data_IF_839211231469
#
_entry.id   IF_839211231469
#
_cell.length_a   1.000
_cell.length_b   1.000
_cell.length_c   1.000
_cell.angle_alpha   90.00
_cell.angle_beta   90.00
_cell.angle_gamma   90.00
#
_symmetry.space_group_name_H-M   'P 1'
#
loop_
_entity.id
_entity.type
_entity.pdbx_description
1 polymer ?
#
# COMPACT_ATOMS: atom_id res chain seq x y z
N UNK A 1 -17.51 11.14 -69.43
CA UNK A 1 -17.35 9.48 -70.14
C UNK A 1 -15.67 8.86 -70.61
N UNK A 2 -15.29 8.10 -70.93
CA UNK A 2 -15.45 6.78 -69.80
C UNK A 2 -14.18 6.37 -69.41
N UNK A 3 -13.59 5.21 -68.65
CA UNK A 3 -14.70 4.31 -67.89
C UNK A 3 -13.86 4.12 -66.56
N UNK A 4 -14.49 3.90 -65.78
CA UNK A 4 -13.82 3.04 -64.28
C UNK A 4 -13.29 1.86 -64.53
N UNK A 5 -12.02 1.41 -64.22
CA UNK A 5 -11.46 0.54 -64.50
C UNK A 5 -9.84 0.68 -63.59
N UNK A 6 -9.46 0.40 -62.64
CA UNK A 6 -9.83 -1.26 -61.75
C UNK A 6 -9.55 -1.28 -60.01
N UNK A 7 -10.22 -2.09 -59.84
CA UNK A 7 -10.37 -2.47 -58.25
C UNK A 7 -9.15 -4.05 -58.11
N UNK A 8 -8.15 -3.95 -57.74
CA UNK A 8 -7.15 -5.18 -57.73
C UNK A 8 -6.18 -4.79 -57.07
N UNK A 9 -5.42 -5.57 -55.90
CA UNK A 9 -4.44 -5.41 -55.46
C UNK A 9 -3.93 -5.69 -53.86
N UNK A 10 -4.07 -7.11 -53.49
CA UNK A 10 -3.07 -7.44 -52.41
C UNK A 10 -3.12 -6.75 -51.02
N UNK A 11 -3.31 -7.55 -49.82
CA UNK A 11 -3.19 -7.68 -48.69
C UNK A 11 -1.54 -8.30 -48.29
N UNK A 12 -0.89 -7.28 -47.54
CA UNK A 12 0.55 -7.98 -46.97
C UNK A 12 1.22 -6.62 -46.87
N UNK A 13 1.85 -6.75 -45.33
CA UNK A 13 2.28 -7.73 -44.87
C UNK A 13 2.49 -7.22 -43.19
N UNK A 14 1.64 -8.27 -42.30
CA UNK A 14 1.82 -8.23 -40.69
C UNK A 14 3.11 -9.18 -40.61
N UNK A 15 4.08 -8.51 -40.01
CA UNK A 15 5.54 -8.61 -39.33
C UNK A 15 5.89 -7.84 -38.58
N UNK A 16 5.72 -7.47 -37.51
CA UNK A 16 6.75 -6.42 -36.51
C UNK A 16 6.79 -6.97 -35.40
N UNK A 17 6.66 -8.28 -35.00
CA UNK A 17 7.17 -9.12 -33.67
C UNK A 17 8.33 -8.77 -33.45
N UNK A 18 8.87 -8.25 -32.04
CA UNK A 18 10.17 -7.70 -32.02
C UNK A 18 10.20 -7.13 -30.50
N UNK A 19 8.96 -6.93 -29.22
CA UNK A 19 9.68 -6.21 -27.99
C UNK A 19 9.12 -7.62 -26.94
N UNK A 20 10.36 -8.26 -26.49
CA UNK A 20 9.92 -9.26 -25.52
C UNK A 20 10.55 -8.83 -24.12
N UNK A 21 9.45 -7.89 -23.54
CA UNK A 21 9.33 -8.25 -22.50
C UNK A 21 8.83 -8.77 -21.39
N UNK A 22 9.87 -10.06 -20.64
CA UNK A 22 9.65 -11.00 -19.96
C UNK A 22 9.26 -10.43 -18.96
N UNK A 23 7.81 -10.43 -18.92
CA UNK A 23 7.29 -10.32 -17.25
C UNK A 23 6.27 -11.30 -17.20
N UNK A 24 7.04 -12.12 -15.79
CA UNK A 24 6.87 -13.78 -15.38
C UNK A 24 5.95 -13.36 -14.84
N UNK A 25 4.65 -13.92 -14.77
CA UNK A 25 3.35 -14.06 -14.00
C UNK A 25 3.05 -15.59 -14.66
N UNK A 26 3.37 -15.97 -12.99
CA UNK A 26 3.13 -17.14 -12.60
C UNK A 26 1.87 -17.53 -11.29
N UNK A 27 1.09 -16.35 -11.39
CA UNK A 27 0.24 -15.83 -10.60
C UNK A 27 -1.07 -15.02 -11.46
N UNK A 28 -1.36 -15.62 -12.93
CA UNK A 28 -2.29 -14.91 -13.53
C UNK A 28 -3.99 -14.99 -13.16
N UNK A 29 -4.21 -16.18 -12.66
CA UNK A 29 -5.51 -16.58 -11.84
C UNK A 29 -5.70 -15.76 -10.52
N UNK A 30 -4.98 -14.90 -10.39
CA UNK A 30 -5.41 -14.41 -8.34
C UNK A 30 -6.24 -13.08 -9.10
N UNK A 31 -7.31 -12.91 -8.38
CA UNK A 31 -7.82 -11.35 -7.93
C UNK A 31 -7.09 -10.43 -7.63
N UNK A 32 -6.81 -9.37 -8.43
CA UNK A 32 -5.57 -8.45 -8.28
C UNK A 32 -6.46 -7.22 -7.60
N UNK A 33 -6.77 -7.45 -5.86
CA UNK A 33 -7.05 -6.54 -5.48
C UNK A 33 -5.25 -5.34 -5.24
N UNK A 34 -5.92 -4.65 -5.47
CA UNK A 34 -4.48 -2.77 -5.62
C UNK A 34 -4.56 -2.99 -4.33
N UNK A 35 -3.77 -3.24 -3.64
CA UNK A 35 -2.62 -3.20 -2.57
C UNK A 35 -2.11 -1.98 -2.32
N UNK A 36 -2.75 -1.36 -1.38
CA UNK A 36 -1.89 0.19 -1.15
C UNK A 36 -0.69 -0.03 -0.50
N UNK A 37 0.45 -0.46 -1.24
CA UNK A 37 1.65 -0.48 -1.28
C UNK A 37 2.10 0.79 -0.84
N UNK A 38 2.12 1.79 0.29
CA UNK A 38 2.83 2.88 1.08
C UNK A 38 4.42 2.16 1.61
N UNK A 39 5.06 3.05 1.40
CA UNK A 39 6.40 2.54 2.25
C UNK A 39 6.54 3.92 3.23
N UNK A 40 7.08 3.81 4.35
CA UNK A 40 7.19 5.09 5.38
C UNK A 40 7.85 4.29 6.96
N UNK A 41 7.40 5.61 7.95
CA UNK A 41 8.64 4.70 9.22
C UNK A 41 7.35 3.50 9.89
N UNK A 42 6.06 4.11 9.84
CA UNK A 42 5.18 2.78 10.20
C UNK A 42 4.88 1.34 9.32
N UNK A 43 5.05 1.42 8.15
CA UNK A 43 5.25 0.64 7.33
C UNK A 43 6.78 -0.77 8.03
N UNK A 44 7.75 0.08 8.10
CA UNK A 44 9.23 -0.31 8.43
C UNK A 44 8.74 -1.03 9.59
N UNK A 45 8.41 -0.12 10.77
CA UNK A 45 8.25 -0.76 12.08
C UNK A 45 7.34 -1.73 11.56
N UNK A 46 6.36 -1.98 11.34
CA UNK A 46 5.38 -2.84 11.32
C UNK A 46 6.07 -4.14 10.41
N UNK A 47 6.94 -4.18 9.66
CA UNK A 47 7.65 -5.36 9.40
C UNK A 47 8.56 -5.87 9.80
N UNK A 48 9.55 -5.11 10.94
CA UNK A 48 10.43 -5.16 11.80
C UNK A 48 10.02 -5.80 13.18
N UNK A 49 8.40 -5.27 13.62
CA UNK A 49 8.02 -5.75 15.09
C UNK A 49 7.36 -7.47 14.69
N UNK A 50 7.70 -8.03 13.38
CA UNK A 50 7.90 -9.88 12.67
C UNK A 50 7.01 -10.34 13.50
N UNK A 51 5.66 -10.04 13.65
CA UNK A 51 5.12 -10.57 14.33
C UNK A 51 4.05 -11.71 12.97
N UNK A 52 3.68 -12.62 13.38
CA UNK A 52 3.00 -13.75 11.96
C UNK A 52 2.16 -13.19 10.97
N UNK A 53 1.37 -12.22 11.12
CA UNK A 53 0.44 -11.17 10.36
C UNK A 53 1.46 -9.77 10.14
N UNK A 54 2.81 -9.98 9.56
CA UNK A 54 3.47 -8.87 9.58
C UNK A 54 4.07 -9.16 7.47
N UNK A 55 2.71 -8.62 7.11
CA UNK A 55 3.23 -9.18 5.91
C UNK A 55 2.97 -7.26 5.02
N UNK A 56 4.22 -7.58 3.55
CA UNK A 56 4.57 -6.46 2.60
C UNK A 56 2.96 -5.73 2.17
N UNK A 57 2.29 -6.19 2.13
CA UNK A 57 0.52 -5.86 1.60
C UNK A 57 -0.04 -5.21 2.85
N UNK A 58 0.02 -5.93 4.15
CA UNK A 58 -0.60 -5.15 5.15
C UNK A 58 0.00 -3.97 5.54
N UNK A 59 1.51 -3.73 5.96
CA UNK A 59 2.28 -3.01 6.38
C UNK A 59 1.95 -1.79 5.25
N UNK A 60 1.92 -1.99 4.28
CA UNK A 60 1.58 -0.97 3.23
C UNK A 60 0.69 -0.35 3.46
N UNK A 61 -0.99 -1.02 3.73
CA UNK A 61 -1.87 -0.83 3.78
C UNK A 61 -1.93 -0.01 5.02
N UNK A 62 -1.07 -0.86 6.09
CA UNK A 62 -1.29 -0.31 7.72
C UNK A 62 -0.31 1.58 7.23
N UNK A 63 0.48 1.57 6.76
CA UNK A 63 1.19 3.35 6.15
C UNK A 63 0.12 3.85 5.40
N UNK A 64 -0.61 3.47 4.44
CA UNK A 64 -1.47 4.33 3.85
C UNK A 64 -2.48 5.19 4.44
N UNK A 65 -2.51 4.03 5.30
CA UNK A 65 -3.87 4.82 6.64
C UNK A 65 -3.14 5.79 7.77
N UNK A 66 -2.11 5.78 8.03
CA UNK A 66 -1.01 6.33 8.42
C UNK A 66 -0.71 7.43 7.87
N UNK A 67 -0.38 8.16 6.50
CA UNK A 67 -0.18 8.91 5.75
C UNK A 67 -1.44 9.76 5.71
N UNK A 68 -3.03 9.31 6.21
CA UNK A 68 -3.78 9.68 6.13
C UNK A 68 -4.17 10.39 7.83
N UNK A 69 -4.11 9.97 8.40
CA UNK A 69 -4.47 9.77 9.83
C UNK A 69 -3.47 10.44 10.83
N UNK A 70 -2.24 10.43 10.70
CA UNK A 70 -0.85 11.08 11.08
C UNK A 70 0.07 11.79 11.02
N UNK A 71 0.19 13.06 11.64
CA UNK A 71 1.27 13.86 10.79
C UNK A 71 2.38 13.07 11.09
N UNK A 72 3.76 13.50 10.09
CA UNK A 72 4.87 13.25 10.15
C UNK A 72 5.68 13.09 11.36
N UNK A 73 5.47 13.88 12.04
CA UNK A 73 6.07 13.38 13.49
C UNK A 73 5.00 12.54 14.58
N UNK A 74 3.88 12.62 14.50
CA UNK A 74 3.43 11.87 14.85
C UNK A 74 3.54 10.19 14.42
N UNK A 75 3.72 9.68 13.20
CA UNK A 75 3.94 8.76 12.44
C UNK A 75 5.55 8.25 13.38
N UNK A 76 6.62 9.30 12.93
CA UNK A 76 8.14 8.63 13.86
C UNK A 76 7.74 8.28 15.23
N UNK A 77 7.40 9.28 16.17
CA UNK A 77 6.43 9.01 17.15
C UNK A 77 6.23 7.52 17.49
N UNK A 78 4.85 7.01 16.56
CA UNK A 78 4.08 6.00 16.52
C UNK A 78 5.43 5.00 16.24
N UNK A 79 6.24 4.86 15.01
CA UNK A 79 6.86 3.95 14.58
C UNK A 79 7.88 3.15 15.63
N UNK A 80 8.36 4.28 16.72
CA UNK A 80 9.05 3.61 18.06
C UNK A 80 8.07 2.71 19.16
N UNK A 81 7.06 2.71 18.68
CA UNK A 81 5.83 1.94 20.01
C UNK A 81 5.21 0.65 19.33
N UNK A 82 5.60 -0.09 18.58
CA UNK A 82 6.01 -0.80 17.63
C UNK A 82 7.24 -1.72 18.27
N UNK A 83 8.40 -1.08 18.77
CA UNK A 83 9.56 -1.98 19.14
C UNK A 83 9.13 -1.73 20.11
N UNK A 84 8.77 -0.94 21.32
CA UNK A 84 7.90 -0.27 22.77
C UNK A 84 7.07 -0.34 23.06
N UNK A 85 6.05 -2.40 23.03
CA UNK A 85 5.11 -1.37 23.21
C UNK A 85 4.27 -0.91 24.56
N UNK A 86 5.48 -0.48 25.45
CA UNK A 86 5.11 -0.29 26.99
C UNK A 86 5.30 1.09 26.95
N UNK A 87 5.77 2.01 26.42
CA UNK A 87 5.77 3.46 26.51
C UNK A 87 4.50 3.71 25.12
N UNK A 88 3.49 3.09 24.86
CA UNK A 88 1.93 3.41 24.18
C UNK A 88 1.17 3.06 25.17
N UNK A 89 1.61 2.64 26.95
CA UNK A 89 0.34 2.41 27.72
C UNK A 89 0.81 3.83 28.86
N UNK A 90 1.86 3.95 28.77
CA UNK A 90 2.65 5.31 29.39
C UNK A 90 1.59 6.71 28.69
N UNK A 91 1.58 6.67 27.49
CA UNK A 91 0.82 7.57 27.09
C UNK A 91 -0.46 7.50 26.46
N UNK A 92 -1.02 6.35 26.69
CA UNK A 92 -2.58 6.21 27.32
C UNK A 92 -3.12 6.76 28.70
N UNK A 93 -2.07 6.85 29.44
CA UNK A 93 -2.06 6.81 30.59
C UNK A 93 -1.83 8.45 31.52
N UNK A 94 -1.08 8.86 30.51
CA UNK A 94 -0.81 10.26 30.74
C UNK A 94 -1.39 11.49 30.55
N UNK A 95 -1.74 12.22 31.81
CA UNK A 95 -2.14 13.56 31.92
C UNK A 95 -1.40 14.91 30.49
N UNK A 96 -0.84 14.33 30.25
CA UNK A 96 -0.08 15.45 29.32
C UNK A 96 -0.85 15.38 27.69
N UNK A 97 -1.51 16.79 27.52
CA UNK A 97 -2.40 17.58 26.52
C UNK A 97 -1.93 16.81 25.22
N UNK A 98 -0.77 17.19 25.09
CA UNK A 98 -0.27 16.90 23.60
C UNK A 98 0.36 14.79 23.80
N UNK A 99 0.18 14.12 24.68
CA UNK A 99 0.39 12.79 24.45
C UNK A 99 -1.59 11.95 24.71
N UNK A 100 -2.51 13.27 24.84
CA UNK A 100 -3.79 13.03 24.75
C UNK A 100 -4.10 12.83 23.36
N UNK A 101 -3.98 13.92 22.91
CA UNK A 101 -4.33 14.73 21.46
C UNK A 101 -3.08 13.26 20.24
N UNK A 102 -2.17 13.44 20.87
CA UNK A 102 -1.03 11.79 20.02
C UNK A 102 -2.26 10.63 20.16
N UNK A 103 -2.81 9.98 21.60
CA UNK A 103 -3.54 9.18 21.69
C UNK A 103 -4.81 8.58 20.77
N UNK A 104 -5.19 9.74 21.12
CA UNK A 104 -6.71 10.17 19.89
C UNK A 104 -6.50 9.49 18.82
N UNK A 105 -5.28 10.35 18.41
CA UNK A 105 -5.54 10.02 17.20
C UNK A 105 -4.97 8.66 16.54
N UNK A 106 -3.61 7.96 17.40
CA UNK A 106 -3.29 6.93 17.76
C UNK A 106 -4.16 5.64 17.20
N UNK A 107 -5.20 5.88 18.32
CA UNK A 107 -6.51 5.15 18.41
C UNK A 107 -7.28 5.20 17.34
N UNK A 108 -7.38 6.16 16.55
CA UNK A 108 -8.65 6.31 15.78
C UNK A 108 -7.67 5.68 14.35
N UNK A 109 -6.56 6.28 13.83
CA UNK A 109 -5.64 5.75 13.11
C UNK A 109 -5.91 4.14 13.19
N UNK A 110 -5.14 3.02 14.36
CA UNK A 110 -5.41 1.41 15.03
C UNK A 110 -6.95 1.01 14.41
N UNK A 111 -8.22 1.72 14.75
CA UNK A 111 -9.50 1.16 14.98
C UNK A 111 -9.22 1.23 12.72
N UNK A 112 -9.21 2.31 12.21
CA UNK A 112 -9.23 2.61 11.12
C UNK A 112 -8.20 1.33 9.92
N UNK A 113 -7.08 1.28 10.70
CA UNK A 113 -5.83 0.48 10.07
C UNK A 113 -6.74 -1.45 10.17
N UNK A 114 -7.09 -1.74 11.09
CA UNK A 114 -7.96 -2.80 11.71
C UNK A 114 -9.18 -3.08 10.85
N UNK A 115 -9.63 -2.33 10.48
CA UNK A 115 -10.70 -2.56 9.74
C UNK A 115 -10.50 -3.08 7.80
N UNK A 116 -9.76 -1.77 7.37
CA UNK A 116 -9.41 -1.84 6.24
C UNK A 116 -8.25 -2.50 5.87
N UNK A 117 -7.09 -2.93 6.57
CA UNK A 117 -6.03 -3.66 6.41
C UNK A 117 -6.53 -5.21 6.74
N UNK A 118 -7.74 -5.56 7.25
CA UNK A 118 -7.85 -7.08 7.47
C UNK A 118 -8.09 -7.96 6.10
N UNK A 119 -8.08 -7.57 5.31
CA UNK A 119 -7.73 -8.70 4.12
C UNK A 119 -6.29 -8.46 3.19
N UNK A 120 -5.35 -8.09 4.03
CA UNK A 120 -3.86 -8.01 3.20
C UNK A 120 -3.29 -8.60 4.55
#
# INVERSE_FOLDING_TARGET
MTRLILALGACGVLAACGGGTRYSSYNAQGTVVPVLFATGPIATACMADNRKAASRARCGCVQAVADRALSGPDQRRGARYFEDPGKLQEVRQSSNAANERFWLAWKAFGNQAANLCRAT
#
